data_IF_125886348466
#
_entry.id   IF_125886348466
#
_cell.length_a   1.000
_cell.length_b   1.000
_cell.length_c   1.000
_cell.angle_alpha   90.00
_cell.angle_beta   90.00
_cell.angle_gamma   90.00
#
_symmetry.space_group_name_H-M   'P 1'
#
loop_
_entity.id
_entity.type
_entity.pdbx_description
1 polymer ?
#
# COMPACT_ATOMS: atom_id res chain seq x y z
N UNK A 1 0.26 -10.05 -15.36
CA UNK A 1 0.41 -9.15 -16.40
C UNK A 1 1.29 -8.49 -16.47
N UNK A 2 1.59 -8.01 -17.11
CA UNK A 2 2.62 -6.66 -17.23
C UNK A 2 1.96 -5.39 -16.34
N UNK A 3 3.00 -5.21 -15.54
CA UNK A 3 2.35 -3.83 -14.69
C UNK A 3 2.32 -2.34 -15.54
N UNK A 4 2.97 -2.57 -17.01
CA UNK A 4 3.20 -1.58 -17.97
C UNK A 4 1.62 -1.77 -18.37
N UNK A 5 0.62 -2.44 -18.89
CA UNK A 5 -0.21 -2.85 -19.60
C UNK A 5 -1.39 -2.69 -18.40
N UNK A 6 -0.95 -3.03 -16.98
CA UNK A 6 -2.00 -3.10 -16.20
C UNK A 6 -2.44 -1.64 -15.65
N UNK A 7 -1.32 -1.02 -15.84
CA UNK A 7 -1.60 0.67 -15.50
C UNK A 7 -2.51 1.83 -16.34
N UNK A 8 -1.95 0.67 -17.16
CA UNK A 8 -2.75 1.93 -18.58
C UNK A 8 -4.10 2.10 -18.76
N UNK A 9 -4.75 1.54 -17.70
CA UNK A 9 -6.39 1.09 -17.63
C UNK A 9 -6.62 2.65 -16.93
N UNK A 10 -5.66 3.46 -16.21
CA UNK A 10 -5.85 4.65 -15.45
C UNK A 10 -5.80 5.81 -16.13
N UNK A 11 -4.91 6.06 -17.41
CA UNK A 11 -4.87 7.01 -18.07
C UNK A 11 -4.60 8.44 -17.21
N UNK A 12 -3.47 7.55 -16.37
CA UNK A 12 -2.19 8.28 -15.91
C UNK A 12 -1.20 9.33 -17.02
N UNK A 13 -1.16 10.79 -16.13
CA UNK A 13 0.10 11.55 -16.66
C UNK A 13 0.98 10.25 -16.57
N UNK A 14 2.41 11.24 -17.83
CA UNK A 14 3.73 10.27 -17.87
C UNK A 14 4.34 10.08 -15.90
N UNK A 15 4.50 11.46 -15.36
CA UNK A 15 5.05 11.28 -13.80
C UNK A 15 4.37 10.25 -13.25
N UNK A 16 3.06 10.47 -13.53
CA UNK A 16 2.09 9.37 -12.11
C UNK A 16 2.76 8.28 -12.49
N UNK A 17 2.25 7.93 -13.92
CA UNK A 17 2.59 6.44 -14.71
C UNK A 17 4.21 6.12 -13.88
N UNK A 18 4.97 7.11 -13.96
CA UNK A 18 6.45 6.52 -13.57
C UNK A 18 5.92 6.38 -11.66
N UNK A 19 5.71 7.14 -11.19
CA UNK A 19 5.38 6.76 -9.71
C UNK A 19 4.76 5.91 -9.35
N UNK A 20 3.71 5.38 -10.22
CA UNK A 20 2.61 4.06 -9.28
C UNK A 20 3.64 3.02 -10.13
N UNK A 21 4.00 3.26 -10.82
CA UNK A 21 4.92 1.79 -11.56
C UNK A 21 5.99 1.56 -10.56
N UNK A 22 7.08 2.57 -10.32
CA UNK A 22 7.81 2.54 -8.97
C UNK A 22 7.38 1.74 -7.56
N UNK A 23 6.08 2.08 -7.02
CA UNK A 23 5.70 1.36 -6.18
C UNK A 23 5.04 0.26 -6.43
N UNK A 24 5.08 -0.12 -7.53
CA UNK A 24 4.59 -1.59 -7.98
C UNK A 24 5.27 -2.35 -7.79
N UNK A 25 6.83 -1.78 -8.10
CA UNK A 25 8.11 -2.72 -8.19
C UNK A 25 8.73 -2.35 -6.90
N UNK A 26 8.22 -1.55 -5.91
CA UNK A 26 8.86 -2.05 -4.93
C UNK A 26 8.09 -3.04 -3.80
N UNK A 27 6.70 -3.10 -4.19
CA UNK A 27 5.56 -4.06 -3.67
C UNK A 27 6.55 -5.60 -4.05
N UNK A 28 6.80 -5.48 -5.74
CA UNK A 28 6.78 -7.46 -6.03
C UNK A 28 8.18 -7.34 -5.03
N UNK A 29 9.06 -6.42 -5.27
CA UNK A 29 10.75 -6.34 -4.92
C UNK A 29 10.31 -6.77 -3.46
N UNK A 30 9.53 -6.25 -2.19
CA UNK A 30 8.81 -6.75 -0.89
C UNK A 30 8.42 -8.52 -0.92
N UNK A 31 7.41 -8.83 -1.65
CA UNK A 31 7.05 -9.89 -1.48
C UNK A 31 6.56 -10.31 -3.07
N UNK A 32 8.04 -11.28 -3.50
CA UNK A 32 7.68 -11.67 -5.22
C UNK A 32 6.37 -12.37 -5.44
N UNK A 33 6.11 -12.98 -4.43
CA UNK A 33 4.33 -13.80 -5.09
C UNK A 33 2.89 -12.90 -4.49
N UNK A 34 2.92 -11.59 -4.38
CA UNK A 34 2.22 -11.01 -4.53
C UNK A 34 1.57 -11.22 -5.71
N UNK A 35 -0.11 -10.91 -6.09
CA UNK A 35 -0.48 -11.20 -6.99
C UNK A 35 -1.41 -9.63 -7.09
N UNK A 36 -0.80 -9.06 -8.30
CA UNK A 36 -1.33 -7.59 -8.56
C UNK A 36 -3.04 -7.84 -9.30
N UNK A 37 -4.15 -7.22 -8.81
CA UNK A 37 -4.97 -6.86 -9.43
C UNK A 37 -5.47 -5.51 -9.62
N UNK A 38 -5.72 -5.34 -10.82
CA UNK A 38 -5.84 -3.98 -11.34
C UNK A 38 -7.43 -3.95 -11.53
N UNK A 39 -7.82 -2.84 -10.60
CA UNK A 39 -9.16 -2.83 -10.34
C UNK A 39 -9.45 -1.06 -11.00
N UNK A 40 -10.89 -0.66 -10.56
CA UNK A 40 -11.11 0.54 -11.33
C UNK A 40 -10.54 1.76 -10.53
N UNK A 41 -10.94 1.26 -9.18
CA UNK A 41 -10.27 2.66 -8.49
C UNK A 41 -9.00 2.19 -7.39
N UNK A 42 -8.27 1.34 -7.48
CA UNK A 42 -6.98 0.81 -6.96
C UNK A 42 -6.45 -0.25 -7.47
N UNK A 43 -5.69 -0.07 -7.27
CA UNK A 43 -4.09 -1.48 -7.47
C UNK A 43 -4.11 -2.31 -5.77
N UNK A 44 -4.49 -3.77 -5.90
CA UNK A 44 -4.55 -4.27 -5.05
C UNK A 44 -3.38 -5.48 -5.12
N UNK A 45 -2.61 -5.19 -4.01
CA UNK A 45 -1.73 -6.08 -4.11
C UNK A 45 -2.26 -7.65 -3.06
N UNK A 46 -2.43 -8.41 -3.69
CA UNK A 46 -3.13 -9.77 -2.79
C UNK A 46 -2.26 -10.51 -2.42
N UNK A 47 -2.28 -11.53 -1.04
CA UNK A 47 -1.81 -12.98 -1.04
C UNK A 47 -3.12 -13.92 -0.86
N UNK A 48 -2.19 -14.81 -1.16
CA UNK A 48 -3.54 -16.23 -1.13
C UNK A 48 -3.16 -17.20 0.80
N UNK A 49 -3.72 -16.97 1.32
CA UNK A 49 -3.83 -17.99 2.41
C UNK A 49 -3.75 -19.62 2.25
N UNK A 50 -2.91 -19.81 3.67
CA UNK A 50 -3.15 -21.44 3.32
C UNK A 50 -4.39 -22.16 3.19
N UNK A 51 -4.79 -21.32 3.84
CA UNK A 51 -6.41 -22.16 3.01
C UNK A 51 -7.37 -21.78 1.75
N UNK A 52 -6.26 -21.30 1.08
CA UNK A 52 -6.84 -21.06 -0.22
C UNK A 52 -7.68 -19.55 -0.58
N UNK A 53 -7.87 -18.56 0.39
CA UNK A 53 -8.79 -17.76 0.58
C UNK A 53 -7.58 -16.29 -0.24
N UNK A 54 -7.86 -16.15 -1.02
CA UNK A 54 -7.24 -14.99 -1.40
C UNK A 54 -7.93 -12.89 -0.51
N UNK A 55 -6.62 -12.69 -0.30
CA UNK A 55 -6.88 -11.70 0.72
C UNK A 55 -6.24 -10.17 -0.07
N UNK A 56 -6.69 -8.95 0.39
CA UNK A 56 -6.21 -7.53 -0.24
C UNK A 56 -5.10 -7.47 1.28
N UNK A 57 -3.64 -7.18 0.67
CA UNK A 57 -3.15 -7.20 2.05
C UNK A 57 -2.54 -5.54 1.51
N UNK A 58 -2.48 -4.81 0.38
CA UNK A 58 -2.04 -3.26 0.04
C UNK A 58 -3.26 -2.78 -1.05
N UNK A 59 -3.34 -1.70 -0.98
CA UNK A 59 -4.26 -0.70 -2.20
C UNK A 59 -3.60 0.24 -2.17
N UNK A 60 -3.54 0.65 -3.85
CA UNK A 60 -2.76 1.93 -4.48
C UNK A 60 -3.87 2.44 -5.06
N UNK A 61 -3.99 4.00 -4.66
CA UNK A 61 -5.19 4.29 -5.19
C UNK A 61 -4.45 5.71 -6.31
N UNK A 62 -4.20 5.12 -7.70
CA UNK A 62 -3.66 6.10 -8.66
C UNK A 62 -4.08 6.95 -9.10
N UNK A 63 -5.40 7.00 -9.32
CA UNK A 63 -6.14 8.58 -9.60
C UNK A 63 -5.79 10.14 -8.76
N UNK A 64 -5.29 9.41 -7.63
CA UNK A 64 -5.65 10.42 -6.77
C UNK A 64 -4.38 11.83 -6.85
N UNK A 65 -4.88 13.06 -6.41
CA UNK A 65 -4.25 13.82 -6.71
C UNK A 65 -2.46 13.94 -5.56
N UNK A 66 -2.78 13.33 -4.43
CA UNK A 66 -1.97 12.29 -3.28
C UNK A 66 -1.93 10.95 -3.70
N UNK A 67 -0.87 10.30 -4.14
CA UNK A 67 -0.86 9.11 -3.69
C UNK A 67 -1.34 8.49 -2.55
N UNK A 68 -2.44 7.62 -2.47
CA UNK A 68 -2.91 7.01 -1.02
C UNK A 68 -2.13 5.40 -1.18
N UNK A 69 -1.57 5.11 0.26
CA UNK A 69 -1.56 3.63 -0.07
C UNK A 69 -2.04 2.94 1.56
N UNK A 70 -3.15 2.25 1.32
CA UNK A 70 -3.68 1.55 2.31
C UNK A 70 -3.52 -0.08 2.09
N UNK A 71 -3.24 -0.25 3.26
CA UNK A 71 -2.67 -1.86 3.40
C UNK A 71 -3.82 -1.92 4.95
N UNK A 72 -3.76 -3.91 4.92
CA UNK A 72 -4.79 -4.23 5.32
C UNK A 72 -3.55 -5.27 6.75
N UNK A 73 -3.78 -4.70 7.70
CA UNK A 73 -3.24 -5.52 8.95
C UNK A 73 -4.51 -6.06 9.45
N UNK A 74 -3.92 -7.61 10.40
CA UNK A 74 -4.61 -7.97 11.37
C UNK A 74 -4.87 -7.42 12.84
N UNK A 75 -6.30 -7.40 13.32
CA UNK A 75 -6.05 -6.31 14.69
C UNK A 75 -4.93 -6.95 15.75
N UNK A 76 -4.48 -7.31 15.67
CA UNK A 76 -3.74 -8.40 16.79
C UNK A 76 -2.45 -7.50 16.98
N UNK A 77 -1.91 -7.11 18.63
CA UNK A 77 -1.13 -7.03 19.03
C UNK A 77 0.27 -6.05 18.19
N UNK A 78 1.54 -6.24 17.98
CA UNK A 78 2.46 -4.90 17.87
C UNK A 78 2.27 -3.94 16.55
N UNK A 79 1.48 -5.04 15.18
CA UNK A 79 1.44 -4.23 14.53
C UNK A 79 1.03 -2.63 14.55
N UNK A 80 0.31 -2.41 15.22
CA UNK A 80 0.05 -0.89 15.41
C UNK A 80 1.20 0.24 15.80
N UNK A 81 1.69 -0.61 16.15
CA UNK A 81 2.98 0.12 17.55
C UNK A 81 4.19 0.14 15.50
N UNK A 82 4.21 -0.87 15.46
CA UNK A 82 5.42 -0.55 13.99
C UNK A 82 4.47 0.46 13.02
N UNK A 83 3.34 -0.25 13.03
CA UNK A 83 2.98 1.02 11.60
C UNK A 83 3.10 2.72 12.20
N UNK A 84 2.77 2.88 13.43
CA UNK A 84 2.68 4.29 14.00
C UNK A 84 4.37 4.65 14.00
N UNK A 85 5.22 3.61 14.32
CA UNK A 85 6.60 3.91 14.46
C UNK A 85 7.31 4.29 13.25
N UNK A 86 6.69 3.45 11.59
CA UNK A 86 7.32 4.11 10.63
C UNK A 86 7.05 5.30 10.36
N UNK A 87 5.34 5.63 10.28
CA UNK A 87 4.97 6.46 10.23
C UNK A 87 5.26 7.87 10.48
N UNK A 88 5.78 7.46 12.07
CA UNK A 88 6.85 8.66 12.75
C UNK A 88 8.29 9.04 12.29
N UNK A 89 8.58 7.12 11.54
CA UNK A 89 10.18 7.95 11.44
C UNK A 89 10.47 7.97 10.16
N UNK A 90 9.55 8.22 9.41
CA UNK A 90 9.55 8.84 8.03
C UNK A 90 8.71 9.75 7.79
N UNK A 91 8.52 9.93 8.66
CA UNK A 91 7.71 11.40 8.41
C UNK A 91 6.25 11.00 7.19
N UNK A 92 5.83 10.08 7.55
CA UNK A 92 4.39 9.94 6.25
C UNK A 92 3.22 10.66 7.12
N UNK A 93 2.84 10.63 5.93
CA UNK A 93 1.30 11.52 6.07
C UNK A 93 0.34 10.75 6.31
N UNK A 94 -0.26 10.76 7.27
CA UNK A 94 -1.59 10.10 8.07
C UNK A 94 -2.54 9.99 6.49
N UNK A 95 -3.45 9.15 6.18
CA UNK A 95 -4.80 9.16 5.43
C UNK A 95 -5.89 9.61 6.30
N UNK A 96 -6.50 10.74 5.78
CA UNK A 96 -7.79 11.12 6.28
C UNK A 96 -9.00 10.68 5.53
N UNK A 97 -9.99 10.00 6.26
CA UNK A 97 -10.77 9.86 5.81
C UNK A 97 -11.95 10.40 6.49
N UNK A 98 -12.80 10.55 6.06
CA UNK A 98 -14.16 11.43 6.99
C UNK A 98 -15.01 10.90 7.75
N UNK A 99 -14.73 9.18 8.17
CA UNK A 99 -15.38 8.65 9.65
C UNK A 99 -13.98 7.58 9.68
N UNK A 100 -13.80 7.48 11.01
CA UNK A 100 -13.26 6.10 11.57
C UNK A 100 -11.70 6.22 11.41
N UNK A 101 -11.00 7.64 11.03
CA UNK A 101 -9.96 7.75 10.50
C UNK A 101 -8.60 8.07 12.23
N UNK A 102 -7.30 7.92 12.30
CA UNK A 102 -7.07 7.85 13.51
C UNK A 102 -5.44 8.71 13.32
N UNK A 103 -4.84 9.84 14.57
CA UNK A 103 -4.26 10.69 14.24
C UNK A 103 -3.06 10.03 13.94
N UNK A 104 -2.65 8.69 13.80
CA UNK A 104 -1.85 7.76 13.82
C UNK A 104 -1.69 6.64 12.56
N UNK A 105 -2.79 7.48 11.57
CA UNK A 105 -2.97 7.13 10.25
C UNK A 105 -3.77 5.66 10.17
N UNK A 106 -4.54 4.86 12.00
CA UNK A 106 -5.04 3.69 11.70
C UNK A 106 -6.19 4.14 11.13
N UNK A 107 -7.08 3.24 10.48
CA UNK A 107 -8.10 2.95 9.81
C UNK A 107 -9.33 1.94 10.75
N UNK A 108 -10.61 2.24 11.34
CA UNK A 108 -11.33 0.89 12.07
C UNK A 108 -11.07 -0.03 10.81
N UNK A 109 -11.31 -1.47 11.33
CA UNK A 109 -11.10 -2.56 10.92
C UNK A 109 -9.84 -2.72 10.14
N UNK A 110 -8.72 -2.05 11.00
CA UNK A 110 -7.29 -2.94 10.71
C UNK A 110 -6.70 -2.35 9.05
N UNK A 111 -7.32 -1.31 8.52
CA UNK A 111 -6.63 -0.68 7.73
C UNK A 111 -6.09 0.52 7.86
N UNK A 112 -4.91 0.74 7.60
CA UNK A 112 -3.81 1.86 8.00
C UNK A 112 -3.88 2.70 6.71
N UNK A 113 -3.63 3.82 6.16
CA UNK A 113 -3.71 4.59 5.19
C UNK A 113 -2.72 5.95 5.38
N UNK A 114 -1.47 5.91 4.58
CA UNK A 114 -0.77 7.43 4.55
C UNK A 114 -1.10 7.88 3.11
N UNK A 115 -0.33 9.07 2.63
CA UNK A 115 0.04 9.97 1.32
C UNK A 115 1.13 10.28 1.04
N UNK A 116 1.60 9.52 0.24
CA UNK A 116 2.99 9.90 -0.10
C UNK A 116 3.04 11.18 -1.40
N UNK A 117 3.78 12.28 -0.87
CA UNK A 117 3.72 13.36 -1.90
C UNK A 117 4.13 12.90 -3.23
N UNK A 118 4.23 13.50 -4.41
CA UNK A 118 4.91 13.04 -5.29
C UNK A 118 6.01 13.79 -5.21
N UNK A 119 6.80 13.02 -5.97
CA UNK A 119 8.42 13.62 -5.66
C UNK A 119 9.35 12.80 -4.18
N UNK A 120 8.12 12.32 -3.51
CA UNK A 120 9.06 12.16 -2.40
C UNK A 120 8.86 10.23 -2.26
N UNK A 121 9.28 9.89 -2.99
CA UNK A 121 9.45 8.58 -3.03
C UNK A 121 11.00 7.92 -2.54
N UNK A 122 11.51 8.57 -3.00
CA UNK A 122 12.99 8.06 -2.39
C UNK A 122 13.56 7.95 -1.08
N UNK A 123 12.38 9.39 -0.33
CA UNK A 123 12.98 9.27 0.99
C UNK A 123 12.08 8.23 1.35
N UNK A 124 11.37 7.63 1.65
CA UNK A 124 10.08 6.74 1.90
C UNK A 124 10.29 5.44 1.62
N UNK A 125 11.16 5.04 0.09
CA UNK A 125 11.38 3.39 -0.59
C UNK A 125 11.83 2.54 0.98
N UNK A 126 12.59 3.06 1.76
CA UNK A 126 12.59 1.79 2.76
C UNK A 126 11.49 1.42 3.72
N UNK A 127 10.97 2.28 4.23
CA UNK A 127 9.26 2.39 4.77
C UNK A 127 8.54 1.43 3.86
N UNK A 128 8.48 1.76 2.96
CA UNK A 128 7.19 1.22 1.82
C UNK A 128 7.84 -0.30 2.00
N UNK A 129 9.27 -0.57 1.40
CA UNK A 129 9.52 -2.22 1.52
C UNK A 129 9.39 -2.95 3.11
N UNK A 130 9.24 -2.27 3.79
CA UNK A 130 9.13 -2.72 5.41
C UNK A 130 7.58 -3.07 5.50
N UNK A 131 6.71 -2.26 4.52
CA UNK A 131 5.43 -2.02 4.92
C UNK A 131 4.67 -3.44 4.19
N UNK A 132 5.39 -2.92 2.82
CA UNK A 132 4.40 -4.53 1.95
C UNK A 132 5.40 -5.80 2.49
N UNK A 133 6.67 -6.42 2.87
CA UNK A 133 7.23 -7.22 3.13
C UNK A 133 6.16 -7.73 4.58
N UNK A 134 5.54 -6.91 5.56
CA UNK A 134 5.18 -7.05 6.87
C UNK A 134 3.58 -7.32 6.25
N UNK A 135 2.87 -6.74 5.16
CA UNK A 135 1.69 -6.68 5.20
C UNK A 135 1.47 -8.07 4.36
N UNK A 136 2.43 -8.46 4.03
CA UNK A 136 2.48 -9.99 3.01
C UNK A 136 2.34 -11.09 4.05
N UNK A 137 3.92 -10.89 4.41
CA UNK A 137 3.76 -12.25 5.84
C UNK A 137 3.04 -12.12 6.91
N UNK A 138 2.18 -11.09 7.11
CA UNK A 138 1.09 -11.02 8.18
C UNK A 138 0.00 -12.23 7.65
N UNK A 139 -0.80 -11.32 6.75
CA UNK A 139 -1.89 -11.59 5.43
C UNK A 139 -1.84 -13.01 5.08
N UNK A 140 -1.08 -13.29 4.84
CA UNK A 140 -0.79 -14.68 4.08
C UNK A 140 -0.26 -16.12 5.21
N UNK A 141 -0.35 -16.03 6.04
CA UNK A 141 -0.59 -16.81 7.08
C UNK A 141 -1.51 -18.03 7.00
#
# INVERSE_FOLDING_TARGET
MDINKGLNIYGLTKDRFFLVKELCDIGIEAAPEYLLAYKKDHISFQCIKSNNRVLNCVCINPKLKKLKISYHLSPYGDYDNKVRDLIERYNLIPYQKRSGFIESGVECNGWYGFQIKDGALCDCKEALLILFTEAYKYNSL
#
